data_IF_548959540514
#
_entry.id   IF_548959540514
#
_cell.length_a   1.000
_cell.length_b   1.000
_cell.length_c   1.000
_cell.angle_alpha   90.00
_cell.angle_beta   90.00
_cell.angle_gamma   90.00
#
_symmetry.space_group_name_H-M   'P 1'
#
loop_
_entity.id
_entity.type
_entity.pdbx_description
1 polymer ?
#
# COMPACT_ATOMS: atom_id res chain seq x y z
N UNK A 1 39.93 -2.75 -11.70
CA UNK A 1 39.37 -2.68 -12.70
C UNK A 1 38.41 -1.91 -12.89
N UNK A 2 38.31 -1.06 -12.01
CA UNK A 2 38.54 0.19 -12.19
C UNK A 2 38.05 1.07 -13.34
N UNK A 3 37.26 2.09 -13.68
CA UNK A 3 36.65 3.44 -14.16
C UNK A 3 35.44 2.93 -15.40
N UNK A 4 34.89 4.29 -15.60
CA UNK A 4 34.89 5.71 -15.80
C UNK A 4 33.90 5.89 -16.09
N UNK A 5 33.34 7.43 -15.82
CA UNK A 5 32.36 8.28 -16.28
C UNK A 5 31.82 8.14 -17.61
N UNK A 6 30.59 9.29 -17.57
CA UNK A 6 30.40 10.38 -18.48
C UNK A 6 29.74 9.84 -20.15
N UNK A 7 28.39 10.43 -20.65
CA UNK A 7 28.32 11.82 -20.24
C UNK A 7 27.22 12.39 -21.58
N UNK A 8 26.08 13.47 -21.15
CA UNK A 8 25.52 13.89 -22.29
C UNK A 8 24.30 13.90 -22.64
N UNK A 9 23.39 14.87 -22.58
CA UNK A 9 21.94 15.11 -23.06
C UNK A 9 22.36 16.71 -23.17
N UNK A 10 22.00 17.29 -23.82
CA UNK A 10 22.53 18.78 -24.67
C UNK A 10 21.34 19.59 -25.12
N UNK A 11 21.18 20.78 -24.83
CA UNK A 11 19.79 21.61 -25.03
C UNK A 11 19.13 21.72 -25.44
N UNK A 12 17.77 22.61 -25.32
CA UNK A 12 17.06 23.66 -25.77
C UNK A 12 16.30 24.27 -25.48
N UNK A 13 16.28 24.91 -24.39
CA UNK A 13 16.23 26.89 -24.64
C UNK A 13 14.55 27.13 -24.31
N UNK A 14 14.16 28.11 -23.22
CA UNK A 14 12.92 28.97 -23.05
C UNK A 14 12.06 29.86 -24.10
N UNK A 15 12.00 30.58 -23.43
CA UNK A 15 12.03 31.63 -22.40
C UNK A 15 10.44 32.26 -21.23
N UNK A 16 10.17 32.61 -20.44
CA UNK A 16 10.54 33.88 -19.65
C UNK A 16 10.06 34.46 -18.50
N UNK A 17 10.95 34.93 -17.78
CA UNK A 17 10.10 36.20 -16.83
C UNK A 17 9.20 36.03 -15.51
N UNK A 18 9.36 37.02 -14.84
CA UNK A 18 10.75 37.61 -14.18
C UNK A 18 10.25 37.78 -12.42
N UNK A 19 11.48 37.50 -12.24
CA UNK A 19 11.89 38.33 -10.33
C UNK A 19 12.24 39.74 -10.42
N UNK A 20 12.02 40.28 -9.42
CA UNK A 20 11.97 41.79 -8.78
C UNK A 20 13.27 41.61 -7.83
N UNK A 21 14.06 42.78 -8.34
CA UNK A 21 15.62 42.84 -7.73
C UNK A 21 15.19 43.54 -6.08
N UNK A 22 16.26 43.51 -4.85
CA UNK A 22 16.05 44.46 -4.08
C UNK A 22 17.64 44.33 -4.09
N UNK A 23 18.05 45.84 -4.17
CA UNK A 23 19.62 46.27 -3.76
C UNK A 23 20.20 46.12 -2.58
N UNK A 24 21.02 46.15 -2.61
CA UNK A 24 22.70 46.17 -1.27
C UNK A 24 23.05 47.37 -1.10
N UNK A 25 23.57 47.60 0.20
CA UNK A 25 24.09 49.17 0.51
C UNK A 25 25.52 48.75 0.56
N UNK A 26 25.72 49.75 -0.34
CA UNK A 26 27.16 50.59 -0.77
C UNK A 26 28.26 50.95 0.79
N UNK A 27 29.60 50.40 0.42
CA UNK A 27 30.41 50.53 1.57
C UNK A 27 31.39 51.72 1.43
N UNK A 28 31.38 52.26 2.92
CA UNK A 28 31.98 53.53 3.10
C UNK A 28 33.52 53.83 3.83
N UNK A 29 34.15 54.71 3.04
CA UNK A 29 35.62 54.76 3.52
C UNK A 29 36.40 54.82 4.83
N UNK A 30 36.98 54.68 5.25
CA UNK A 30 37.85 54.23 6.30
C UNK A 30 38.51 55.96 6.82
N UNK A 31 38.36 56.05 8.28
CA UNK A 31 38.65 57.22 8.96
C UNK A 31 40.44 57.43 9.71
N UNK A 32 40.96 58.08 9.32
CA UNK A 32 42.42 58.28 9.65
C UNK A 32 42.80 57.79 11.56
N UNK A 33 43.99 57.63 11.80
CA UNK A 33 43.98 56.98 13.59
C UNK A 33 44.33 58.68 14.03
N UNK A 34 43.75 58.59 15.13
CA UNK A 34 44.89 59.54 16.34
C UNK A 34 46.00 59.10 16.99
N UNK A 35 46.59 60.63 17.21
CA UNK A 35 47.96 60.46 17.64
C UNK A 35 48.02 60.20 19.33
N UNK A 36 49.24 59.47 19.50
CA UNK A 36 49.37 59.15 21.31
C UNK A 36 49.80 60.54 22.22
N UNK A 37 48.93 60.11 23.23
CA UNK A 37 49.13 60.51 24.71
C UNK A 37 49.92 59.51 25.44
N UNK A 38 50.68 60.15 26.12
CA UNK A 38 51.33 59.29 27.25
C UNK A 38 50.97 59.04 28.24
N UNK A 39 51.47 58.36 29.27
CA UNK A 39 50.90 57.56 30.24
C UNK A 39 50.72 58.87 31.83
N UNK A 40 49.49 59.07 32.99
CA UNK A 40 49.54 59.39 34.07
C UNK A 40 49.63 58.62 34.90
N UNK A 41 50.93 58.04 35.89
CA UNK A 41 50.40 57.36 37.04
C UNK A 41 49.78 57.30 37.83
N UNK A 42 49.14 56.01 38.27
CA UNK A 42 48.55 55.22 39.60
C UNK A 42 47.79 56.22 40.22
N UNK A 43 46.60 56.06 40.30
CA UNK A 43 46.00 55.96 41.79
C UNK A 43 45.58 54.33 41.51
N UNK A 44 45.60 53.66 42.94
CA UNK A 44 44.62 52.62 43.49
C UNK A 44 43.33 53.14 43.94
N UNK A 45 42.51 52.93 43.32
CA UNK A 45 41.51 53.33 44.04
C UNK A 45 40.57 52.13 44.70
N UNK A 46 40.67 51.60 46.07
CA UNK A 46 40.16 50.65 46.53
C UNK A 46 38.51 50.23 45.92
N UNK A 47 38.53 48.66 45.87
CA UNK A 47 37.24 48.23 45.08
C UNK A 47 36.35 48.65 46.03
N UNK A 48 35.63 49.36 45.35
CA UNK A 48 34.05 49.80 45.37
C UNK A 48 33.21 48.35 44.33
N UNK A 49 32.15 47.71 45.29
CA UNK A 49 31.43 47.01 44.41
C UNK A 49 29.96 48.14 43.72
N UNK A 50 30.21 47.85 42.84
CA UNK A 50 28.77 47.87 42.32
C UNK A 50 27.20 47.91 42.42
N UNK A 51 27.10 48.25 43.73
CA UNK A 51 25.89 47.91 44.12
C UNK A 51 24.76 47.67 43.28
N UNK A 52 24.20 46.45 43.33
CA UNK A 52 22.94 46.09 42.20
C UNK A 52 22.49 47.22 41.10
N UNK A 53 22.87 46.38 40.36
CA UNK A 53 22.13 46.74 39.14
C UNK A 53 21.41 45.46 39.11
N UNK A 54 20.08 46.50 38.61
CA UNK A 54 18.63 45.53 39.06
C UNK A 54 18.55 44.17 38.07
N UNK A 55 18.71 43.09 38.82
CA UNK A 55 18.57 41.58 37.57
C UNK A 55 17.38 41.89 37.01
N UNK A 56 17.56 41.18 35.78
CA UNK A 56 16.51 41.49 34.70
C UNK A 56 15.66 40.80 35.41
N UNK A 57 13.99 40.45 35.10
CA UNK A 57 13.19 39.78 35.68
C UNK A 57 13.44 38.34 34.90
N UNK A 58 13.87 37.52 36.14
CA UNK A 58 14.07 35.75 35.63
C UNK A 58 12.57 35.36 35.04
N UNK A 59 12.59 35.72 33.46
CA UNK A 59 10.91 34.96 33.14
C UNK A 59 11.44 33.48 32.57
N UNK A 60 10.15 33.26 32.18
CA UNK A 60 10.40 31.34 32.18
C UNK A 60 10.98 30.65 32.96
N UNK A 61 11.20 29.68 32.44
CA UNK A 61 12.36 28.74 33.58
C UNK A 61 13.27 28.65 34.60
N UNK A 62 13.66 29.99 34.51
CA UNK A 62 14.74 30.59 34.86
C UNK A 62 14.30 31.33 36.21
N UNK A 63 12.71 31.60 36.30
CA UNK A 63 12.02 32.07 37.38
C UNK A 63 11.75 30.82 38.69
N UNK A 64 12.08 29.54 37.53
CA UNK A 64 11.35 28.54 39.22
C UNK A 64 12.45 28.62 40.22
N UNK A 65 12.16 27.51 41.42
CA UNK A 65 13.34 27.55 41.96
C UNK A 65 14.18 26.44 41.48
N UNK A 66 15.66 26.22 42.13
CA UNK A 66 16.39 25.36 41.49
C UNK A 66 16.17 24.12 41.45
N UNK A 67 15.42 23.45 41.99
CA UNK A 67 14.77 22.20 42.49
C UNK A 67 13.89 21.79 40.84
N UNK A 68 12.86 22.98 40.55
CA UNK A 68 12.09 23.24 39.72
C UNK A 68 12.48 23.47 38.10
N UNK A 69 13.66 23.97 38.14
CA UNK A 69 14.52 24.15 37.12
C UNK A 69 15.43 23.11 36.29
N UNK A 70 15.89 22.14 37.57
CA UNK A 70 16.22 20.82 37.65
C UNK A 70 15.45 20.06 36.45
N UNK A 71 14.21 20.04 37.10
CA UNK A 71 13.25 19.17 36.88
C UNK A 71 12.34 19.72 35.34
N UNK A 72 12.40 20.83 35.22
CA UNK A 72 12.42 21.51 33.80
C UNK A 72 13.49 21.42 33.12
N UNK A 73 14.81 21.21 33.07
CA UNK A 73 15.68 20.50 31.85
C UNK A 73 15.83 19.82 31.94
N UNK A 74 15.51 18.67 32.69
CA UNK A 74 15.07 17.21 33.03
C UNK A 74 14.04 16.95 32.10
N UNK A 75 12.97 17.37 31.98
CA UNK A 75 11.90 17.55 31.67
C UNK A 75 12.37 17.78 29.88
N UNK A 76 12.72 19.11 29.61
CA UNK A 76 13.15 19.58 28.00
C UNK A 76 14.08 18.53 27.44
N UNK A 77 15.22 17.44 27.73
CA UNK A 77 15.86 17.01 27.82
C UNK A 77 15.50 15.50 27.19
N UNK A 78 14.60 15.08 27.76
CA UNK A 78 13.42 14.10 27.39
C UNK A 78 12.76 14.13 26.30
N UNK A 79 12.27 15.50 26.12
CA UNK A 79 11.39 15.61 25.38
C UNK A 79 12.01 16.01 23.29
N UNK A 80 13.51 16.28 23.83
CA UNK A 80 14.18 16.45 23.18
C UNK A 80 14.99 15.08 22.28
N UNK A 81 15.12 14.37 23.07
CA UNK A 81 15.47 12.94 23.20
C UNK A 81 14.29 12.12 21.87
N UNK A 82 13.18 12.28 22.40
CA UNK A 82 12.31 12.10 22.11
C UNK A 82 12.06 12.24 20.56
N UNK A 83 11.51 13.65 20.45
CA UNK A 83 11.75 14.16 18.85
C UNK A 83 13.08 13.72 17.76
N UNK A 84 14.09 13.49 18.51
CA UNK A 84 15.54 13.13 17.56
C UNK A 84 14.80 11.65 17.35
N UNK A 85 14.58 11.06 18.36
CA UNK A 85 14.17 9.87 17.98
C UNK A 85 12.95 9.49 16.86
N UNK A 86 11.97 10.22 16.60
CA UNK A 86 10.74 9.60 16.40
C UNK A 86 11.57 10.82 15.06
N UNK A 87 12.00 11.23 14.26
CA UNK A 87 12.72 12.24 13.16
C UNK A 87 13.41 11.10 12.93
N UNK A 88 14.50 10.30 13.67
CA UNK A 88 15.11 9.42 13.18
C UNK A 88 14.42 8.22 12.63
N UNK A 89 13.34 7.54 13.13
CA UNK A 89 12.11 6.76 12.53
C UNK A 89 11.81 6.76 11.66
N UNK A 90 10.91 8.24 11.48
CA UNK A 90 10.66 8.90 9.83
C UNK A 90 11.15 8.75 9.00
N UNK A 91 12.74 9.05 9.58
CA UNK A 91 13.76 9.46 8.10
C UNK A 91 13.68 7.95 7.79
N UNK A 92 14.12 7.09 8.86
CA UNK A 92 14.26 5.48 8.33
C UNK A 92 13.66 4.70 7.44
N UNK A 93 12.42 4.84 8.12
CA UNK A 93 10.91 4.44 7.26
C UNK A 93 10.72 5.05 5.79
N UNK A 94 11.31 6.20 5.78
CA UNK A 94 11.28 6.32 3.99
C UNK A 94 12.67 6.57 3.32
N UNK A 95 14.00 6.66 3.96
CA UNK A 95 14.50 6.61 3.21
C UNK A 95 15.32 4.97 2.79
N UNK A 96 16.43 4.87 1.47
CA UNK A 96 16.34 4.29 0.95
C UNK A 96 16.90 2.86 1.79
N UNK A 97 16.48 1.52 0.89
CA UNK A 97 17.04 0.58 1.98
C UNK A 97 18.89 0.71 2.79
N UNK A 98 19.13 0.31 3.98
CA UNK A 98 20.08 0.36 4.39
C UNK A 98 20.23 -0.89 5.55
N UNK A 99 21.20 -1.01 6.05
CA UNK A 99 21.78 -1.89 7.03
C UNK A 99 20.82 -1.83 7.68
N UNK A 100 20.74 -0.82 8.85
CA UNK A 100 20.07 -0.45 9.80
C UNK A 100 17.95 -0.61 9.86
N UNK A 101 17.56 -0.05 8.73
CA UNK A 101 16.10 -1.19 7.97
C UNK A 101 16.41 -2.45 7.58
N UNK A 102 17.21 -2.96 7.33
CA UNK A 102 17.47 -4.61 7.21
C UNK A 102 17.12 -4.96 8.12
N UNK A 103 18.01 -4.98 9.15
CA UNK A 103 18.10 -5.27 10.62
C UNK A 103 16.94 -5.24 11.62
N UNK A 104 16.65 -3.73 11.57
CA UNK A 104 15.74 -3.57 12.74
C UNK A 104 14.24 -2.97 12.29
N UNK A 105 14.06 -3.35 10.88
CA UNK A 105 13.00 -3.00 10.01
C UNK A 105 11.43 -2.59 10.94
N UNK A 106 11.05 -4.03 11.71
CA UNK A 106 9.93 -4.15 13.00
C UNK A 106 10.06 -3.41 13.65
N UNK A 107 11.17 -2.55 14.24
CA UNK A 107 10.82 -1.79 15.56
C UNK A 107 10.76 -0.35 14.86
N UNK A 108 10.91 0.15 13.83
CA UNK A 108 10.86 1.55 12.61
C UNK A 108 9.61 1.43 12.22
N UNK A 109 8.74 0.11 11.77
CA UNK A 109 7.47 0.13 11.59
C UNK A 109 6.48 -0.06 12.28
N UNK A 110 6.79 -0.63 14.03
CA UNK A 110 5.55 -0.96 14.92
C UNK A 110 5.58 0.85 15.46
N UNK A 111 6.76 1.59 15.13
CA UNK A 111 6.67 3.00 15.99
C UNK A 111 5.71 4.32 14.83
N UNK A 112 6.47 3.69 13.95
CA UNK A 112 5.88 4.57 12.49
C UNK A 112 4.49 4.49 12.32
N UNK A 113 3.99 2.97 11.66
CA UNK A 113 3.07 2.86 10.85
C UNK A 113 1.59 2.66 11.96
N UNK A 114 1.51 3.05 13.44
CA UNK A 114 0.67 2.98 14.50
C UNK A 114 -0.28 5.10 13.76
N UNK A 115 0.16 5.75 13.46
CA UNK A 115 -0.10 6.86 13.52
C UNK A 115 -0.05 7.99 11.97
N UNK A 116 0.93 6.84 10.85
CA UNK A 116 1.31 7.41 9.65
C UNK A 116 0.88 6.07 8.63
N UNK A 117 0.18 5.13 8.78
CA UNK A 117 -0.28 4.23 7.46
C UNK A 117 -0.04 4.82 6.28
N UNK A 118 1.29 4.10 5.37
CA UNK A 118 1.06 4.45 4.21
C UNK A 118 0.20 3.94 3.11
N UNK A 119 -1.23 4.18 2.90
CA UNK A 119 -2.11 3.43 1.97
C UNK A 119 -1.71 3.89 0.74
N UNK A 120 -1.27 4.20 -0.09
CA UNK A 120 -1.09 5.00 -1.43
C UNK A 120 -2.47 3.99 -2.43
N UNK A 121 -2.95 3.52 -2.31
CA UNK A 121 -4.30 2.53 -3.19
C UNK A 121 -4.81 3.35 -3.68
N UNK A 122 -5.06 4.58 -3.36
CA UNK A 122 -5.71 5.63 -4.22
C UNK A 122 -5.17 6.30 -5.37
N UNK A 123 -3.56 6.31 -5.71
CA UNK A 123 -3.06 6.95 -6.64
C UNK A 123 -2.13 5.72 -7.40
N UNK A 124 -1.76 4.80 -6.72
CA UNK A 124 -1.33 3.10 -7.48
C UNK A 124 -1.72 2.22 -6.48
N UNK A 125 -3.12 1.75 -7.15
CA UNK A 125 -3.58 0.04 -6.48
C UNK A 125 -2.65 -0.54 -7.51
N UNK A 126 -1.79 -1.54 -6.55
CA UNK A 126 -1.13 -2.39 -6.40
C UNK A 126 -2.06 -2.81 -8.31
N UNK A 127 -1.52 -3.38 -9.14
CA UNK A 127 -1.87 -4.53 -10.50
C UNK A 127 -2.20 -5.16 -9.89
N UNK A 128 -3.34 -5.88 -10.30
CA UNK A 128 -3.36 -7.58 -10.39
C UNK A 128 -2.34 -8.57 -10.79
N UNK A 129 -0.88 -8.65 -10.15
CA UNK A 129 -0.66 -9.24 -10.36
C UNK A 129 -0.77 -10.76 -10.72
N UNK A 130 -2.05 -11.52 -10.23
CA UNK A 130 -2.26 -12.31 -10.72
C UNK A 130 -3.58 -12.51 -11.27
N UNK A 131 -3.67 -13.49 -11.68
CA UNK A 131 -4.94 -14.23 -12.61
C UNK A 131 -6.00 -14.87 -11.86
N UNK A 132 -7.16 -15.26 -11.63
CA UNK A 132 -7.85 -16.06 -10.64
C UNK A 132 -9.35 -16.08 -12.11
N UNK A 133 -9.07 -17.67 -12.19
CA UNK A 133 -10.06 -18.59 -13.03
C UNK A 133 -10.99 -19.16 -12.37
N UNK A 134 -11.84 -18.64 -12.22
CA UNK A 134 -13.32 -19.42 -12.21
C UNK A 134 -13.68 -21.06 -12.68
N UNK A 135 -13.23 -22.32 -12.08
CA UNK A 135 -13.45 -23.33 -12.65
C UNK A 135 -14.40 -24.48 -11.81
N UNK A 136 -15.50 -25.30 -12.56
CA UNK A 136 -16.40 -25.73 -12.33
C UNK A 136 -16.49 -27.12 -12.45
N UNK A 137 -17.24 -27.80 -11.90
CA UNK A 137 -17.68 -29.27 -11.94
C UNK A 137 -18.58 -30.33 -11.16
N UNK A 138 -19.10 -30.44 -12.00
CA UNK A 138 -20.60 -31.29 -11.81
C UNK A 138 -20.62 -33.03 -11.61
N UNK A 139 -21.77 -33.22 -10.41
CA UNK A 139 -22.17 -34.54 -10.66
C UNK A 139 -23.79 -34.35 -11.45
N UNK A 140 -23.76 -35.04 -12.47
CA UNK A 140 -24.74 -34.84 -13.65
C UNK A 140 -25.32 -36.58 -13.65
N UNK A 141 -26.84 -36.88 -13.53
CA UNK A 141 -27.62 -37.82 -13.45
C UNK A 141 -27.93 -38.14 -14.57
N UNK A 142 -27.36 -39.12 -15.48
CA UNK A 142 -27.94 -39.52 -16.60
C UNK A 142 -28.84 -40.06 -17.21
N UNK A 143 -29.72 -40.07 -18.00
CA UNK A 143 -30.95 -40.83 -18.15
C UNK A 143 -31.19 -42.78 -18.44
N UNK A 144 -29.98 -42.80 -17.75
CA UNK A 144 -29.75 -44.69 -17.42
C UNK A 144 -30.02 -44.58 -16.37
N UNK A 145 -29.91 -43.48 -15.54
CA UNK A 145 -29.80 -43.69 -14.41
C UNK A 145 -28.28 -43.27 -13.10
N UNK A 146 -27.29 -43.42 -14.18
CA UNK A 146 -26.12 -43.80 -13.26
C UNK A 146 -25.68 -41.91 -13.04
N UNK A 147 -25.28 -41.51 -12.47
CA UNK A 147 -24.40 -40.21 -11.58
C UNK A 147 -22.74 -40.53 -12.42
N UNK A 148 -22.75 -39.14 -13.51
CA UNK A 148 -21.22 -39.17 -13.88
C UNK A 148 -20.66 -37.91 -13.10
N UNK A 149 -19.59 -37.86 -12.73
CA UNK A 149 -18.57 -36.63 -12.36
C UNK A 149 -18.05 -35.87 -13.19
N UNK A 150 -18.27 -34.83 -13.59
CA UNK A 150 -17.42 -33.90 -14.79
C UNK A 150 -16.25 -34.11 -14.95
N UNK A 151 -15.31 -33.57 -15.52
CA UNK A 151 -14.05 -33.31 -15.58
C UNK A 151 -14.15 -31.32 -14.89
N UNK A 152 -13.19 -30.68 -14.78
CA UNK A 152 -12.77 -30.07 -14.18
C UNK A 152 -13.05 -28.79 -15.86
N UNK A 153 -13.96 -27.70 -15.88
CA UNK A 153 -14.48 -26.80 -16.58
C UNK A 153 -14.27 -25.78 -16.58
N UNK A 154 -13.17 -24.65 -17.17
CA UNK A 154 -13.06 -23.25 -16.70
C UNK A 154 -14.24 -22.57 -17.28
N UNK A 155 -14.77 -21.84 -16.98
CA UNK A 155 -15.20 -20.79 -17.11
C UNK A 155 -15.08 -19.32 -17.31
N UNK A 156 -14.14 -18.91 -17.08
CA UNK A 156 -13.01 -17.92 -17.31
C UNK A 156 -12.33 -17.91 -18.34
N UNK A 157 -11.69 -19.05 -18.60
CA UNK A 157 -11.23 -19.57 -20.01
C UNK A 157 -12.41 -19.32 -21.10
N UNK A 158 -13.39 -19.66 -20.96
CA UNK A 158 -14.58 -19.42 -21.91
C UNK A 158 -14.63 -17.97 -21.95
N UNK A 159 -15.25 -17.65 -21.13
CA UNK A 159 -15.07 -15.60 -21.04
C UNK A 159 -14.03 -15.13 -22.15
N UNK A 160 -12.89 -15.69 -21.52
CA UNK A 160 -11.41 -15.15 -22.44
C UNK A 160 -11.63 -14.95 -23.67
N UNK A 161 -11.92 -16.31 -23.98
CA UNK A 161 -12.39 -16.92 -25.44
C UNK A 161 -13.29 -15.90 -26.35
N UNK A 162 -14.32 -15.42 -25.65
CA UNK A 162 -15.53 -14.38 -26.21
C UNK A 162 -15.27 -13.34 -25.89
N UNK A 163 -13.95 -12.44 -25.28
CA UNK A 163 -13.13 -11.20 -25.32
C UNK A 163 -12.42 -11.39 -26.29
N UNK A 164 -11.74 -12.40 -26.75
CA UNK A 164 -10.24 -12.36 -27.38
C UNK A 164 -10.88 -12.16 -29.11
N UNK A 165 -10.00 -11.10 -29.52
CA UNK A 165 -10.74 -10.42 -30.79
C UNK A 165 -11.50 -9.42 -30.57
N UNK A 166 -12.90 -9.31 -29.94
CA UNK A 166 -13.73 -8.78 -30.08
C UNK A 166 -13.86 -7.17 -29.87
N UNK A 167 -14.15 -6.71 -30.84
CA UNK A 167 -14.05 -4.96 -30.86
C UNK A 167 -14.90 -4.08 -29.87
N UNK A 168 -15.93 -5.34 -29.59
CA UNK A 168 -17.29 -4.49 -28.30
C UNK A 168 -17.43 -5.94 -27.23
N UNK A 169 -16.09 -5.81 -26.43
CA UNK A 169 -16.83 -7.44 -25.67
C UNK A 169 -17.94 -6.91 -24.70
N UNK A 170 -18.69 -7.38 -24.37
CA UNK A 170 -19.92 -7.62 -23.31
C UNK A 170 -19.31 -6.73 -21.82
N UNK A 171 -20.00 -6.10 -21.33
CA UNK A 171 -19.54 -6.37 -20.01
C UNK A 171 -20.15 -7.25 -19.20
N UNK A 172 -21.21 -8.31 -19.44
CA UNK A 172 -21.66 -9.23 -18.80
C UNK A 172 -20.67 -10.37 -18.80
N UNK A 173 -20.15 -10.90 -20.16
CA UNK A 173 -19.19 -11.70 -20.29
C UNK A 173 -17.57 -11.36 -19.42
N UNK A 174 -17.13 -10.09 -19.49
CA UNK A 174 -16.30 -9.38 -18.76
C UNK A 174 -16.06 -9.59 -17.11
N UNK A 175 -17.43 -9.54 -16.81
CA UNK A 175 -17.50 -9.54 -14.96
C UNK A 175 -18.95 -10.21 -14.24
N UNK A 176 -19.67 -10.99 -14.82
CA UNK A 176 -20.32 -12.06 -13.99
C UNK A 176 -19.51 -12.78 -13.12
N UNK A 177 -18.78 -13.36 -13.67
CA UNK A 177 -18.00 -14.39 -12.87
C UNK A 177 -17.32 -13.75 -11.97
N UNK A 178 -16.03 -12.84 -12.27
CA UNK A 178 -15.39 -11.95 -11.54
C UNK A 178 -16.24 -11.29 -10.05
N UNK A 179 -16.90 -10.80 -10.59
CA UNK A 179 -17.83 -9.98 -9.28
C UNK A 179 -18.82 -10.94 -8.71
N UNK A 180 -18.84 -12.45 -9.11
CA UNK A 180 -19.95 -13.47 -8.36
C UNK A 180 -18.91 -14.17 -7.45
N UNK A 181 -17.26 -14.26 -7.68
CA UNK A 181 -16.58 -14.92 -6.94
C UNK A 181 -16.21 -14.01 -5.62
N UNK A 182 -15.56 -12.58 -6.00
CA UNK A 182 -15.47 -11.32 -5.24
C UNK A 182 -16.74 -11.20 -4.26
N UNK A 183 -17.85 -11.39 -4.76
CA UNK A 183 -19.07 -11.25 -3.70
C UNK A 183 -18.78 -12.31 -2.37
N UNK A 184 -19.06 -14.01 -3.38
CA UNK A 184 -18.64 -14.98 -2.48
C UNK A 184 -17.29 -14.64 -1.14
N UNK A 185 -16.04 -14.77 -1.81
CA UNK A 185 -14.64 -14.12 -1.21
C UNK A 185 -14.57 -13.18 -0.40
N UNK A 186 -15.53 -12.29 0.12
CA UNK A 186 -15.81 -11.26 0.91
C UNK A 186 -16.44 -11.33 1.87
N UNK A 187 -17.28 -12.77 1.63
CA UNK A 187 -18.28 -12.94 2.36
C UNK A 187 -18.07 -14.12 3.03
N UNK A 188 -16.73 -14.72 3.31
CA UNK A 188 -16.71 -16.38 3.61
C UNK A 188 -15.45 -16.20 4.29
N UNK A 189 -15.02 -17.07 5.34
CA UNK A 189 -14.08 -17.27 5.80
C UNK A 189 -13.34 -18.46 4.94
N UNK A 190 -12.12 -18.47 5.38
CA UNK A 190 -11.10 -19.23 5.04
C UNK A 190 -11.42 -20.96 4.95
N UNK A 191 -11.75 -20.89 5.77
CA UNK A 191 -12.42 -22.55 5.74
C UNK A 191 -14.07 -22.64 4.36
N UNK A 192 -13.90 -21.48 3.69
CA UNK A 192 -15.32 -21.66 2.79
C UNK A 192 -17.08 -21.04 4.04
N UNK A 193 -17.02 -21.41 4.98
CA UNK A 193 -18.32 -20.86 5.53
C UNK A 193 -18.47 -19.47 5.34
N UNK A 194 -20.27 -19.37 4.96
CA UNK A 194 -20.84 -18.14 4.80
C UNK A 194 -20.89 -16.99 6.46
N UNK A 195 -20.56 -15.82 6.43
CA UNK A 195 -20.45 -14.78 7.41
C UNK A 195 -21.89 -14.33 7.00
N UNK A 196 -22.76 -14.52 7.91
CA UNK A 196 -24.32 -13.86 8.09
C UNK A 196 -24.80 -14.25 6.64
N UNK A 197 -26.07 -13.49 6.60
CA UNK A 197 -26.88 -13.82 5.20
C UNK A 197 -26.18 -13.30 3.96
N UNK A 198 -25.19 -12.15 4.16
CA UNK A 198 -24.67 -11.79 2.81
C UNK A 198 -23.97 -13.26 2.70
N UNK A 199 -23.07 -13.89 2.64
CA UNK A 199 -22.66 -14.88 3.10
C UNK A 199 -23.63 -15.89 2.40
N UNK A 200 -24.36 -16.80 2.65
CA UNK A 200 -25.65 -17.67 1.99
C UNK A 200 -26.01 -17.43 0.81
N UNK A 201 -26.05 -15.53 0.69
CA UNK A 201 -26.97 -15.53 -0.87
C UNK A 201 -25.69 -15.07 -1.73
N UNK A 202 -24.57 -15.03 -1.64
CA UNK A 202 -23.51 -14.90 -2.62
C UNK A 202 -22.97 -16.57 -2.85
N UNK A 203 -23.51 -17.60 -2.22
CA UNK A 203 -23.38 -18.90 -2.73
C UNK A 203 -24.16 -19.20 -3.67
N UNK A 204 -25.42 -19.00 -3.50
CA UNK A 204 -26.79 -19.09 -3.99
C UNK A 204 -26.56 -18.56 -5.32
N UNK A 205 -26.04 -17.23 -5.86
CA UNK A 205 -25.50 -16.47 -6.78
C UNK A 205 -24.63 -17.00 -7.53
N UNK A 206 -23.42 -17.26 -6.81
CA UNK A 206 -22.31 -17.68 -7.61
C UNK A 206 -22.83 -19.27 -8.19
N UNK A 207 -23.53 -20.15 -7.75
CA UNK A 207 -24.05 -21.90 -7.49
C UNK A 207 -24.80 -20.86 -8.83
N UNK A 208 -25.70 -20.15 -9.25
CA UNK A 208 -27.08 -20.27 -10.43
C UNK A 208 -26.13 -19.66 -11.31
N UNK A 209 -25.01 -18.46 -11.09
CA UNK A 209 -24.40 -18.14 -12.16
C UNK A 209 -23.39 -19.71 -12.96
N UNK A 210 -22.58 -20.16 -11.87
CA UNK A 210 -22.04 -21.56 -12.70
C UNK A 210 -22.69 -22.72 -13.52
N UNK A 211 -24.09 -23.28 -12.57
CA UNK A 211 -25.09 -23.91 -13.25
C UNK A 211 -25.51 -23.34 -14.25
N UNK A 212 -26.18 -22.36 -14.67
CA UNK A 212 -26.60 -21.27 -15.81
C UNK A 212 -25.81 -21.75 -17.48
N UNK A 213 -24.56 -21.58 -16.89
CA UNK A 213 -23.52 -21.16 -18.12
C UNK A 213 -22.91 -23.05 -18.29
N UNK A 214 -22.84 -24.00 -17.01
CA UNK A 214 -22.66 -25.58 -17.23
C UNK A 214 -23.97 -25.66 -18.33
N UNK A 215 -25.23 -25.22 -18.20
CA UNK A 215 -26.00 -25.80 -19.06
C UNK A 215 -26.25 -25.34 -20.17
N UNK A 216 -25.28 -24.34 -20.41
CA UNK A 216 -25.26 -23.47 -21.62
C UNK A 216 -24.49 -23.94 -22.52
N UNK A 217 -22.95 -24.25 -22.35
CA UNK A 217 -21.78 -24.73 -22.42
C UNK A 217 -20.93 -25.56 -22.33
N UNK A 218 -21.44 -26.96 -21.45
CA UNK A 218 -21.32 -27.91 -21.43
C UNK A 218 -22.10 -29.06 -22.06
N UNK A 219 -21.42 -30.33 -22.73
CA UNK A 219 -21.65 -30.85 -23.56
C UNK A 219 -22.22 -32.26 -22.78
N UNK A 220 -22.13 -32.25 -21.30
CA UNK A 220 -22.41 -33.42 -20.25
C UNK A 220 -23.66 -33.37 -19.67
N UNK A 221 -23.77 -31.75 -19.40
CA UNK A 221 -24.96 -31.10 -18.92
C UNK A 221 -26.71 -30.99 -19.53
N UNK A 222 -26.62 -31.61 -21.22
CA UNK A 222 -26.96 -31.11 -22.34
C UNK A 222 -27.39 -32.89 -22.32
N UNK A 223 -26.82 -33.97 -21.87
CA UNK A 223 -27.58 -35.29 -21.87
C UNK A 223 -28.22 -35.41 -20.22
N UNK A 224 -27.92 -34.78 -19.39
CA UNK A 224 -28.81 -35.39 -18.10
C UNK A 224 -28.49 -33.90 -16.46
N UNK A 225 -29.19 -34.63 -16.03
CA UNK A 225 -29.71 -33.30 -14.57
C UNK A 225 -28.33 -33.07 -13.89
N UNK A 226 -27.71 -31.97 -13.40
CA UNK A 226 -26.56 -31.08 -12.68
C UNK A 226 -27.46 -31.70 -11.60
N UNK A 227 -26.93 -32.32 -10.11
CA UNK A 227 -27.63 -32.57 -8.79
C UNK A 227 -26.66 -32.03 -8.22
N UNK A 228 -25.58 -31.98 -8.55
CA UNK A 228 -24.59 -30.25 -7.27
C UNK A 228 -23.50 -30.53 -8.23
N UNK A 229 -23.02 -29.34 -8.02
CA UNK A 229 -21.50 -28.68 -8.16
C UNK A 229 -20.58 -28.45 -7.46
N UNK A 230 -19.28 -28.69 -7.67
CA UNK A 230 -18.37 -28.02 -6.93
C UNK A 230 -17.17 -26.64 -7.92
N UNK A 231 -17.25 -25.82 -7.40
CA UNK A 231 -16.15 -24.59 -7.88
C UNK A 231 -15.17 -24.67 -7.11
N UNK A 232 -14.18 -24.30 -8.16
CA UNK A 232 -12.75 -23.52 -7.37
C UNK A 232 -12.48 -22.63 -8.19
N UNK A 233 -11.25 -21.42 -7.35
CA UNK A 233 -10.54 -20.60 -8.10
C UNK A 233 -9.22 -21.25 -7.98
N UNK A 234 -8.92 -21.19 -9.12
CA UNK A 234 -7.58 -21.28 -9.77
C UNK A 234 -6.80 -20.07 -9.80
N UNK A 235 -5.43 -19.44 -8.75
CA UNK A 235 -4.65 -18.35 -8.73
C UNK A 235 -3.23 -18.57 -9.30
N UNK A 236 -2.96 -17.78 -10.48
CA UNK A 236 -1.94 -17.85 -10.66
C UNK A 236 -0.97 -16.50 -10.97
N UNK A 237 0.51 -16.52 -11.22
CA UNK A 237 0.33 -14.68 -11.12
C UNK A 237 0.87 -14.97 -12.34
N UNK A 238 0.19 -13.83 -12.97
CA UNK A 238 1.21 -12.99 -14.17
C UNK A 238 2.60 -13.26 -14.63
N UNK A 239 2.66 -13.72 -15.79
CA UNK A 239 4.35 -13.65 -15.98
C UNK A 239 4.53 -12.28 -16.14
N UNK A 240 6.04 -12.52 -15.91
CA UNK A 240 6.51 -10.70 -16.00
C UNK A 240 6.74 -10.86 -17.83
N UNK A 241 7.00 -9.50 -17.94
CA UNK A 241 7.31 -8.97 -19.46
C UNK A 241 9.17 -10.14 -19.47
N UNK A 242 9.12 -10.55 -20.83
CA UNK A 242 10.45 -11.20 -21.66
C UNK A 242 11.62 -10.12 -21.20
N UNK A 243 11.69 -8.75 -20.78
CA UNK A 243 12.40 -7.81 -20.70
C UNK A 243 13.00 -7.59 -19.08
N UNK A 244 11.83 -8.58 -18.22
CA UNK A 244 12.51 -8.16 -16.75
C UNK A 244 13.57 -9.62 -16.14
N UNK A 245 14.07 -9.40 -15.47
CA UNK A 245 14.75 -10.83 -14.40
C UNK A 245 14.10 -11.01 -13.75
N UNK A 246 12.80 -10.85 -13.24
CA UNK A 246 11.52 -11.46 -12.31
C UNK A 246 11.44 -12.74 -12.03
N UNK A 247 11.18 -13.57 -10.85
CA UNK A 247 10.99 -14.62 -11.45
C UNK A 247 9.83 -15.08 -10.63
N UNK A 248 9.02 -15.39 -10.69
CA UNK A 248 7.37 -15.17 -10.55
C UNK A 248 7.43 -16.91 -10.41
N UNK A 249 6.28 -17.93 -9.33
CA UNK A 249 5.75 -18.85 -9.84
C UNK A 249 4.52 -18.86 -10.89
N UNK A 250 4.92 -19.94 -11.84
CA UNK A 250 3.42 -20.27 -12.62
C UNK A 250 2.70 -21.46 -12.12
N UNK A 251 2.73 -21.67 -10.83
CA UNK A 251 2.03 -22.90 -10.37
C UNK A 251 0.60 -22.01 -9.98
N UNK A 252 -0.20 -23.01 -9.88
CA UNK A 252 -1.73 -22.82 -9.98
C UNK A 252 -2.17 -22.86 -8.60
N UNK A 253 -1.91 -22.13 -7.21
CA UNK A 253 -2.96 -22.12 -5.96
C UNK A 253 -4.37 -22.19 -5.89
N UNK A 254 -4.94 -23.16 -5.63
CA UNK A 254 -6.58 -23.63 -5.91
C UNK A 254 -7.14 -23.47 -4.86
N UNK A 255 -7.95 -22.63 -4.47
CA UNK A 255 -9.21 -22.85 -3.47
C UNK A 255 -10.03 -23.45 -4.12
N UNK A 256 -10.70 -24.79 -3.54
CA UNK A 256 -11.82 -25.44 -3.62
C UNK A 256 -12.92 -25.17 -2.91
N UNK A 257 -14.11 -24.69 -3.13
CA UNK A 257 -15.40 -24.95 -2.12
C UNK A 257 -16.04 -26.20 -2.32
N UNK A 258 -17.14 -26.00 -1.23
CA UNK A 258 -17.63 -27.22 -1.01
C UNK A 258 -18.11 -27.91 -2.01
N UNK A 259 -18.99 -29.21 -2.09
CA UNK A 259 -19.90 -29.54 -2.59
C UNK A 259 -21.46 -28.81 -2.89
N UNK A 260 -22.54 -28.41 -3.34
CA UNK A 260 -23.09 -27.54 -3.38
C UNK A 260 -24.49 -28.58 -4.48
N UNK A 261 -25.58 -28.86 -3.88
CA UNK A 261 -26.88 -29.01 -3.93
C UNK A 261 -27.46 -28.12 -4.93
N UNK A 262 -27.88 -28.74 -6.11
CA UNK A 262 -28.36 -27.49 -7.11
C UNK A 262 -30.17 -28.18 -6.67
N UNK A 263 -30.94 -26.83 -6.77
CA UNK A 263 -32.21 -27.14 -6.11
C UNK A 263 -32.78 -27.61 -7.97
N UNK A 264 -34.10 -28.01 -7.89
CA UNK A 264 -35.06 -28.73 -8.75
C UNK A 264 -34.91 -27.68 -9.98
N UNK A 265 -35.51 -26.05 -9.44
CA UNK A 265 -35.89 -25.10 -10.46
C UNK A 265 -34.10 -24.67 -10.99
N UNK A 266 -33.02 -24.60 -10.37
CA UNK A 266 -31.70 -24.36 -10.99
C UNK A 266 -31.32 -25.32 -11.89
N UNK A 267 -31.79 -26.71 -11.77
CA UNK A 267 -31.54 -28.06 -12.89
C UNK A 267 -31.97 -27.89 -13.56
N UNK A 268 -33.18 -27.42 -13.78
CA UNK A 268 -33.99 -27.18 -14.97
C UNK A 268 -33.53 -25.90 -15.98
N UNK A 269 -32.96 -25.28 -15.50
CA UNK A 269 -32.57 -24.02 -16.02
C UNK A 269 -33.29 -22.70 -15.93
N UNK A 270 -34.47 -23.05 -14.57
CA UNK A 270 -35.04 -21.98 -14.08
C UNK A 270 -34.17 -20.75 -13.37
N UNK A 271 -34.83 -19.64 -14.07
CA UNK A 271 -34.64 -18.14 -13.00
C UNK A 271 -36.28 -18.14 -13.01
N UNK A 272 -36.66 -18.37 -11.73
CA UNK A 272 -37.79 -17.57 -10.98
C UNK A 272 -36.83 -16.70 -9.65
#
# INVERSE_FOLDING_TARGET
>A
MDDAYDEGADARHGPDSPSGTRPEPESAPPAPPPAPVSPVPVSAVSAVSPAGAPALPRTGVAALSPRYQVAAALALALVAVAACVHLGMVFLSVAPANTVTKQHGKAIEDWVYPEFEQNWKLFAPNPLQQNIAVQVRADVLMPDGTTTTTGWNDLSAQDGRAIDGSLLPSHTVQNELRRALDFFTTTHGTDNRPIGLRGSLSEQYLRRIVVMRMYAGDATSRKGTIERVQVRSSTTNVPPPDWSGEKVSDTPVYRVLPWWTVTADEANGGVR
#
